data_IF_084238683724
#
_entry.id   IF_084238683724
#
_cell.length_a   1.000
_cell.length_b   1.000
_cell.length_c   1.000
_cell.angle_alpha   90.00
_cell.angle_beta   90.00
_cell.angle_gamma   90.00
#
_symmetry.space_group_name_H-M   'P 1'
#
loop_
_entity.id
_entity.type
_entity.pdbx_description
1 polymer ?
#
# COMPACT_ATOMS: atom_id res chain seq x y z
N UNK A 1 -22.09 -6.17 12.68
CA UNK A 1 -21.29 -4.55 13.30
C UNK A 1 -21.18 -3.56 12.49
N UNK A 2 -21.59 -2.62 12.49
CA UNK A 2 -21.51 -1.47 11.31
C UNK A 2 -20.33 -0.77 11.56
N UNK A 3 -19.47 -1.19 11.01
CA UNK A 3 -17.82 -0.39 11.17
C UNK A 3 -18.03 0.37 10.53
N UNK A 4 -17.47 1.56 11.37
CA UNK A 4 -17.28 3.17 10.62
C UNK A 4 -16.25 3.42 10.07
N UNK A 5 -16.22 4.26 9.36
CA UNK A 5 -15.61 4.96 8.16
C UNK A 5 -14.62 5.09 8.46
N UNK A 6 -14.10 5.51 9.81
CA UNK A 6 -13.37 5.70 10.66
C UNK A 6 -12.77 4.54 11.05
N UNK A 7 -12.80 3.86 11.56
CA UNK A 7 -12.42 2.31 11.77
C UNK A 7 -11.79 1.82 10.33
N UNK A 8 -12.31 2.22 9.27
CA UNK A 8 -12.14 1.58 7.93
C UNK A 8 -10.68 2.40 7.40
N UNK A 9 -10.60 3.45 7.92
CA UNK A 9 -9.35 4.17 7.21
C UNK A 9 -8.48 3.31 7.90
N UNK A 10 -8.94 3.72 9.40
CA UNK A 10 -7.64 3.19 10.55
C UNK A 10 -7.20 1.63 10.30
N UNK A 11 -7.53 0.93 9.89
CA UNK A 11 -7.15 -0.69 9.70
C UNK A 11 -6.68 -0.66 8.22
N UNK A 12 -7.37 0.24 7.16
CA UNK A 12 -6.24 0.17 5.83
C UNK A 12 -5.24 1.10 6.02
N UNK A 13 -5.08 2.59 6.93
CA UNK A 13 -3.80 2.33 7.26
C UNK A 13 -2.63 1.40 8.24
N UNK A 14 -3.39 1.00 9.38
CA UNK A 14 -2.29 -0.27 9.26
C UNK A 14 -1.71 -1.35 8.80
N UNK A 15 -2.71 -2.07 7.54
CA UNK A 15 -2.48 -3.25 6.79
C UNK A 15 -1.00 -2.32 5.64
N UNK A 16 -1.39 -1.08 5.32
CA UNK A 16 -0.87 -0.44 4.48
C UNK A 16 0.71 0.21 4.99
N UNK A 17 0.97 0.33 6.16
CA UNK A 17 1.95 0.67 6.68
C UNK A 17 2.47 -0.37 6.71
N UNK A 18 2.09 -1.60 7.29
CA UNK A 18 2.60 -3.26 7.46
C UNK A 18 3.34 -3.45 6.42
N UNK A 19 2.44 -3.34 5.55
CA UNK A 19 2.79 -3.97 3.60
C UNK A 19 4.13 -3.27 3.23
N UNK A 20 4.08 -2.01 3.53
CA UNK A 20 5.27 -1.19 3.24
C UNK A 20 6.86 -1.38 3.81
N UNK A 21 6.57 -1.82 5.23
CA UNK A 21 7.91 -2.32 5.70
C UNK A 21 8.04 -3.50 5.57
N UNK A 22 7.16 -4.66 5.21
CA UNK A 22 7.39 -5.73 4.42
C UNK A 22 8.11 -5.82 3.12
N UNK A 23 7.76 -4.62 1.86
CA UNK A 23 8.27 -4.16 1.08
C UNK A 23 9.93 -3.90 0.90
N UNK A 24 10.34 -2.75 2.04
CA UNK A 24 11.30 -2.29 2.28
C UNK A 24 12.31 -3.44 2.86
N UNK A 25 11.98 -4.21 3.75
CA UNK A 25 12.38 -5.73 3.97
C UNK A 25 13.24 -6.23 2.84
N UNK A 26 12.07 -6.53 1.85
CA UNK A 26 12.29 -7.60 0.63
C UNK A 26 13.66 -7.05 -0.33
N UNK A 27 13.36 -5.32 -0.20
CA UNK A 27 14.14 -4.65 -1.12
C UNK A 27 15.76 -5.01 0.19
N UNK A 28 15.76 -4.52 1.11
CA UNK A 28 16.94 -4.49 1.90
C UNK A 28 17.38 -5.89 1.76
N UNK A 29 16.94 -7.00 1.85
CA UNK A 29 17.24 -8.61 1.52
C UNK A 29 17.71 -8.74 0.11
N UNK A 30 17.37 -8.15 -0.91
CA UNK A 30 18.19 -7.73 -1.97
C UNK A 30 19.33 -7.15 -2.38
N UNK A 31 19.36 -6.37 -1.47
CA UNK A 31 20.46 -5.05 -1.19
C UNK A 31 21.55 -6.30 -0.52
N UNK A 32 21.51 -6.92 0.69
CA UNK A 32 22.70 -7.36 1.73
C UNK A 32 22.87 -8.60 0.72
N UNK A 33 22.23 -9.02 -0.29
CA UNK A 33 22.70 -10.35 -1.15
C UNK A 33 23.40 -9.84 -2.35
N UNK A 34 23.59 -8.35 -2.56
CA UNK A 34 24.28 -7.52 -3.67
C UNK A 34 23.67 -7.86 -5.05
N UNK A 35 21.83 -8.43 -4.91
CA UNK A 35 21.03 -8.49 -6.22
C UNK A 35 20.01 -7.11 -6.26
N UNK A 36 21.39 -6.06 -7.22
CA UNK A 36 20.70 -4.74 -7.41
C UNK A 36 19.86 -4.57 -8.18
N UNK A 37 20.06 -5.85 -9.44
CA UNK A 37 18.95 -5.54 -10.29
C UNK A 37 17.48 -5.94 -9.53
N UNK A 38 17.51 -6.88 -8.57
CA UNK A 38 15.97 -7.26 -8.06
C UNK A 38 15.60 -5.82 -7.08
N UNK A 39 16.71 -5.23 -6.57
CA UNK A 39 16.20 -3.72 -5.88
C UNK A 39 15.57 -3.25 -6.76
N UNK A 40 16.36 -2.92 -7.61
CA UNK A 40 15.82 -1.61 -9.04
C UNK A 40 14.03 -1.85 -9.24
N UNK A 41 13.97 -3.59 -9.89
CA UNK A 41 12.56 -4.15 -10.49
C UNK A 41 11.63 -4.03 -8.98
N UNK A 42 12.18 -4.38 -7.48
CA UNK A 42 10.94 -4.75 -6.50
C UNK A 42 10.56 -3.02 -6.51
N UNK A 43 11.50 -1.80 -6.39
CA UNK A 43 11.33 -0.61 -6.29
C UNK A 43 10.44 -0.01 -7.17
N UNK A 44 10.94 -0.29 -8.79
CA UNK A 44 9.11 0.03 -9.44
C UNK A 44 8.05 -0.69 -9.22
N UNK A 45 7.97 -1.96 -8.79
CA UNK A 45 6.58 -2.19 -8.41
C UNK A 45 5.64 -1.44 -7.58
N UNK A 46 7.21 -1.25 -5.94
CA UNK A 46 6.75 -0.43 -5.01
C UNK A 46 5.99 1.11 -5.59
N UNK A 47 6.51 1.63 -6.47
CA UNK A 47 6.26 3.21 -6.99
C UNK A 47 4.90 2.60 -7.63
N UNK A 48 5.08 1.61 -8.82
CA UNK A 48 3.43 1.32 -9.18
C UNK A 48 2.26 1.10 -8.52
N UNK A 49 2.27 0.18 -7.68
CA UNK A 49 1.40 -0.19 -5.93
C UNK A 49 1.06 1.24 -5.26
N UNK A 50 2.11 2.39 -5.24
CA UNK A 50 1.37 3.46 -4.68
C UNK A 50 1.06 4.54 -5.25
N UNK A 51 1.35 4.39 -6.61
CA UNK A 51 0.30 5.15 -7.67
C UNK A 51 -1.07 4.32 -7.77
N UNK A 52 -1.26 3.44 -7.80
CA UNK A 52 -2.33 2.49 -7.58
C UNK A 52 -2.97 3.41 -6.60
N UNK A 53 -2.36 3.00 -5.85
CA UNK A 53 -2.95 3.81 -4.40
C UNK A 53 -3.84 5.17 -4.14
N UNK A 54 -2.71 6.12 -4.81
CA UNK A 54 -2.80 7.68 -5.04
C UNK A 54 -4.29 7.53 -6.14
N UNK A 55 -4.16 6.89 -6.96
CA UNK A 55 -5.45 7.06 -7.83
C UNK A 55 -6.76 7.10 -6.77
N UNK A 56 -6.85 6.08 -5.73
CA UNK A 56 -8.13 5.77 -5.32
C UNK A 56 -8.12 7.38 -4.16
N UNK A 57 -7.30 7.66 -3.71
CA UNK A 57 -7.30 8.97 -2.90
C UNK A 57 -7.34 10.27 -3.46
N UNK A 58 -6.88 10.33 -4.58
CA UNK A 58 -7.26 11.49 -5.57
C UNK A 58 -8.69 11.71 -6.07
N UNK A 59 -9.66 10.83 -5.30
CA UNK A 59 -11.32 10.49 -5.52
C UNK A 59 -11.92 11.72 -5.00
N UNK A 60 -12.23 12.64 -5.12
CA UNK A 60 -13.05 14.04 -4.51
C UNK A 60 -13.99 13.27 -3.29
N UNK A 61 -14.52 12.08 -4.00
CA UNK A 61 -15.71 11.44 -3.15
C UNK A 61 -15.28 11.15 -1.85
N UNK A 62 -15.41 11.00 -0.81
CA UNK A 62 -14.86 10.07 0.28
C UNK A 62 -15.65 8.69 0.46
N UNK A 63 -17.51 8.90 0.01
CA UNK A 63 -17.59 7.83 0.31
C UNK A 63 -16.96 6.48 -0.98
N UNK A 64 -16.54 6.76 -2.15
CA UNK A 64 -16.38 6.15 -3.20
C UNK A 64 -14.63 5.65 -2.67
N UNK A 65 -14.05 6.29 -2.23
CA UNK A 65 -12.87 6.08 -1.64
C UNK A 65 -13.00 5.06 -0.66
N UNK A 66 -14.05 5.02 0.92
CA UNK A 66 -14.75 4.52 1.38
C UNK A 66 -14.55 2.84 1.17
N UNK A 67 -15.86 2.87 -0.01
CA UNK A 67 -16.14 1.40 -0.06
C UNK A 67 -15.54 1.39 -1.39
N UNK A 68 -13.92 1.66 -1.62
CA UNK A 68 -13.04 1.17 -2.68
C UNK A 68 -12.24 0.41 -1.62
N UNK A 69 -11.74 1.37 -0.11
CA UNK A 69 -10.88 0.52 0.87
C UNK A 69 -11.74 -0.50 1.22
N UNK A 70 -12.87 -0.49 1.54
CA UNK A 70 -13.89 -2.13 1.93
C UNK A 70 -13.32 -3.29 1.02
N UNK A 71 -13.52 -3.17 -0.65
CA UNK A 71 -12.91 -3.86 -1.55
C UNK A 71 -11.57 -4.44 -1.62
N UNK A 72 -10.62 -3.24 -1.58
CA UNK A 72 -9.58 -4.44 -1.11
C UNK A 72 -8.87 -4.78 0.51
N UNK A 73 -9.47 -4.34 1.36
CA UNK A 73 -9.95 -4.93 2.55
C UNK A 73 -9.05 -6.39 3.07
#
# INVERSE_FOLDING_TARGET
>A
MVVSDVEVLVEYMRKRRHELLNDLQVILGYAQLGKLDKVVDYIHRMIDNLNEEREVFNCENPQEIIKTLLKKA
#
